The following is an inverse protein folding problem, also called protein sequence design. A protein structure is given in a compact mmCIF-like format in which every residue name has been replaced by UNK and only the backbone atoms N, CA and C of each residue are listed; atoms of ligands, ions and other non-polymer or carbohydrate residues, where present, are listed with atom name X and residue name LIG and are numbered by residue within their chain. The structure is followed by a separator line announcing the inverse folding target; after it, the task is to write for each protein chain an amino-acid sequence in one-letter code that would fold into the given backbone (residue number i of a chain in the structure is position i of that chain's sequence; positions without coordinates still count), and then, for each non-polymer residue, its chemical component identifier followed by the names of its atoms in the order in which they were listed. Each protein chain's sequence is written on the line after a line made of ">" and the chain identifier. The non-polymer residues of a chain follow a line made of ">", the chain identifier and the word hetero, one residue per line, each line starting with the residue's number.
data_IF_113029552109
#
_entry.id   IF_113029552109
#
_cell.length_a   1.000
_cell.length_b   1.000
_cell.length_c   1.000
_cell.angle_alpha   90.00
_cell.angle_beta   90.00
_cell.angle_gamma   90.00
#
_symmetry.space_group_name_H-M   'P 1'
#
loop_
_entity.id
_entity.type
_entity.pdbx_description
1 polymer ?
#
# COMPACT_ATOMS: atom_id res chain seq x y z
N UNK A 1 24.97 6.26 2.34
CA UNK A 1 24.34 5.49 3.61
C UNK A 1 22.75 5.21 3.61
N UNK A 2 22.31 3.62 3.70
CA UNK A 2 21.47 3.42 4.08
C UNK A 2 20.25 4.09 5.18
N UNK A 3 19.27 4.44 5.10
CA UNK A 3 18.45 4.63 6.54
C UNK A 3 16.61 3.62 6.10
N UNK A 4 16.91 3.57 6.96
CA UNK A 4 15.55 2.16 7.38
C UNK A 4 14.59 2.42 8.37
N UNK A 5 13.94 3.31 8.67
CA UNK A 5 12.82 3.80 9.38
C UNK A 5 11.48 2.67 9.72
N UNK A 6 11.69 2.23 10.37
CA UNK A 6 9.92 1.52 10.86
C UNK A 6 9.25 2.17 11.52
N UNK A 7 8.31 2.46 11.02
CA UNK A 7 7.06 3.73 11.30
C UNK A 7 5.98 2.87 12.12
N UNK A 8 6.01 3.78 13.72
CA UNK A 8 5.19 2.92 14.42
C UNK A 8 3.55 3.66 14.08
N UNK A 9 3.14 2.61 13.14
CA UNK A 9 1.27 3.13 12.48
C UNK A 9 0.06 2.65 13.58
N UNK A 10 0.73 1.83 14.83
CA UNK A 10 0.04 1.37 15.39
C UNK A 10 -0.93 0.19 15.28
N UNK A 11 -1.52 -0.25 14.04
CA UNK A 11 -1.85 -1.45 13.19
C UNK A 11 -1.19 -1.12 11.83
N UNK A 12 -0.61 -2.20 11.48
CA UNK A 12 -0.58 -2.46 10.18
C UNK A 12 1.50 -2.26 10.33
N UNK A 13 1.83 -2.22 9.05
CA UNK A 13 3.23 -1.96 8.62
C UNK A 13 3.13 -0.57 7.82
N UNK A 14 4.23 0.16 7.95
CA UNK A 14 4.96 1.22 7.12
C UNK A 14 6.64 1.18 7.04
N UNK A 15 6.96 1.63 6.48
CA UNK A 15 8.79 1.32 6.18
C UNK A 15 9.44 2.63 5.44
N UNK A 16 9.68 3.64 5.45
CA UNK A 16 10.39 4.30 4.87
C UNK A 16 11.67 3.91 4.31
N UNK A 17 12.50 3.86 3.74
CA UNK A 17 13.93 3.62 3.28
C UNK A 17 14.56 4.77 2.56
N UNK A 18 15.92 5.06 2.73
CA UNK A 18 16.30 6.00 2.51
C UNK A 18 17.80 5.39 2.14
N UNK A 19 17.90 6.21 0.58
CA UNK A 19 19.46 6.25 0.39
C UNK A 19 20.23 7.74 0.78
N UNK A 20 20.94 8.07 1.38
CA UNK A 20 21.29 9.14 1.83
C UNK A 20 23.37 9.10 1.14
N UNK A 21 23.33 10.39 0.71
CA UNK A 21 24.79 10.75 0.14
C UNK A 21 25.12 12.29 0.71
N UNK A 22 26.12 12.66 1.38
CA UNK A 22 26.62 13.97 1.56
C UNK A 22 25.99 14.45 2.31
N UNK A 23 24.46 14.31 2.78
CA UNK A 23 23.37 14.85 3.73
C UNK A 23 22.10 14.87 2.99
N UNK A 24 22.26 14.53 1.22
CA UNK A 24 21.40 14.37 0.75
C UNK A 24 20.17 13.44 0.27
N UNK A 25 18.97 13.20 0.26
CA UNK A 25 18.18 11.75 -0.18
C UNK A 25 18.53 11.99 -1.69
N UNK A 26 19.48 10.46 -1.81
CA UNK A 26 19.57 10.44 -3.56
C UNK A 26 18.08 9.47 -3.86
N UNK A 27 17.71 8.83 -3.02
CA UNK A 27 16.38 7.95 -2.93
C UNK A 27 15.57 7.69 -1.80
N UNK A 28 14.52 7.38 -2.36
CA UNK A 28 13.26 7.03 -1.08
C UNK A 28 12.04 6.52 -1.52
N UNK A 29 12.07 5.51 -0.66
CA UNK A 29 11.27 4.19 -0.88
C UNK A 29 10.23 4.03 0.63
N UNK A 30 8.65 4.21 0.07
CA UNK A 30 7.89 3.99 1.24
C UNK A 30 7.18 2.78 0.89
N UNK A 31 7.18 1.45 1.76
CA UNK A 31 6.88 0.36 1.91
C UNK A 31 5.49 0.43 2.77
N UNK A 32 4.30 -0.05 2.60
CA UNK A 32 3.02 0.24 2.95
C UNK A 32 3.04 2.17 3.33
N UNK A 33 1.36 2.20 3.72
CA UNK A 33 0.49 3.16 4.65
C UNK A 33 0.10 3.14 6.26
N UNK A 34 0.51 2.02 6.56
CA UNK A 34 -0.47 1.37 7.46
C UNK A 34 -1.90 2.00 7.65
N UNK A 35 -2.33 1.62 8.88
CA UNK A 35 -3.95 2.02 9.18
C UNK A 35 -4.22 3.27 8.94
N UNK A 36 -5.42 3.48 8.43
CA UNK A 36 -6.21 5.00 8.21
C UNK A 36 -6.55 5.43 10.27
N UNK A 37 -6.50 4.49 11.20
CA UNK A 37 -6.60 4.79 12.55
C UNK A 37 -5.52 4.30 13.45
N UNK A 38 -5.29 5.54 13.91
CA UNK A 38 -3.80 5.46 14.99
C UNK A 38 -4.30 4.35 16.76
N UNK A 39 -5.47 4.38 17.21
CA UNK A 39 -6.38 4.55 18.11
C UNK A 39 -6.83 3.04 17.76
N UNK A 40 -6.69 1.89 18.76
CA UNK A 40 -7.47 1.03 18.85
C UNK A 40 -8.19 0.54 20.39
N UNK A 41 -8.98 -0.13 20.60
CA UNK A 41 -9.13 -0.37 22.01
C UNK A 41 -8.27 -0.97 23.23
N UNK A 42 -7.46 -2.06 22.25
CA UNK A 42 -6.49 -2.66 23.08
C UNK A 42 -5.40 -1.77 23.25
N UNK A 43 -5.50 -0.51 22.46
CA UNK A 43 -3.89 0.00 22.82
C UNK A 43 -3.37 1.35 23.77
N UNK A 44 -2.78 1.99 23.97
CA UNK A 44 -2.60 3.41 24.74
C UNK A 44 -3.79 4.26 24.12
N UNK A 45 -4.01 5.36 24.79
CA UNK A 45 -4.55 6.44 24.55
C UNK A 45 -3.40 6.77 23.81
N UNK A 46 -3.74 7.84 22.53
CA UNK A 46 -2.50 8.77 21.41
C UNK A 46 -2.28 9.62 22.79
N UNK A 47 -2.62 10.21 23.79
CA UNK A 47 -2.44 11.07 24.85
C UNK A 47 -1.23 11.12 25.62
N UNK A 48 -1.03 9.09 25.82
CA UNK A 48 -0.27 8.89 26.93
C UNK A 48 1.24 8.87 26.05
N UNK A 49 2.16 9.20 26.96
CA UNK A 49 3.49 9.30 26.31
C UNK A 49 4.26 8.70 25.95
N UNK A 50 3.75 7.09 26.57
CA UNK A 50 4.29 5.90 25.95
C UNK A 50 3.67 5.45 24.25
N UNK A 51 2.88 6.20 23.95
CA UNK A 51 2.18 6.36 22.53
C UNK A 51 3.48 7.50 21.48
N UNK A 52 3.91 6.37 20.75
CA UNK A 52 5.22 6.92 19.70
C UNK A 52 4.43 6.51 18.43
N UNK A 53 2.97 6.17 18.09
CA UNK A 53 2.56 5.91 17.27
C UNK A 53 1.96 7.55 16.02
N UNK A 54 2.36 7.00 14.98
CA UNK A 54 2.34 8.05 13.93
C UNK A 54 1.58 7.52 12.74
N UNK A 55 1.01 8.86 11.61
CA UNK A 55 0.80 8.02 10.39
C UNK A 55 1.84 8.05 9.24
N UNK A 56 1.74 7.35 8.46
CA UNK A 56 2.48 6.97 7.52
C UNK A 56 3.04 9.03 6.93
N UNK A 57 2.18 9.21 6.52
CA UNK A 57 2.19 10.86 5.99
C UNK A 57 2.58 12.00 6.97
N UNK A 58 2.31 11.76 7.99
CA UNK A 58 2.98 12.83 8.92
C UNK A 58 4.08 12.19 9.56
N UNK A 59 4.97 11.26 9.06
CA UNK A 59 6.40 10.45 9.71
C UNK A 59 7.14 11.64 8.27
N UNK A 60 6.66 11.35 7.06
CA UNK A 60 7.05 11.69 5.99
C UNK A 60 7.33 13.47 6.00
N UNK A 61 6.22 14.34 6.43
CA UNK A 61 6.28 15.86 6.58
C UNK A 61 7.81 15.67 7.90
N UNK A 62 7.24 15.26 8.49
CA UNK A 62 8.99 15.15 10.07
C UNK A 62 9.87 14.94 9.30
N UNK A 63 10.23 14.11 8.65
CA UNK A 63 11.40 14.11 8.13
C UNK A 63 11.92 14.74 6.91
N UNK A 64 10.74 15.79 6.66
CA UNK A 64 11.62 16.72 5.51
C UNK A 64 11.01 15.91 3.76
N UNK A 65 10.78 14.60 3.88
CA UNK A 65 9.61 13.85 2.53
C UNK A 65 9.46 14.57 2.16
N UNK A 66 9.47 15.21 0.65
CA UNK A 66 8.27 15.16 -0.03
C UNK A 66 7.78 14.87 -1.32
N UNK A 67 8.83 14.07 -1.72
CA UNK A 67 9.09 13.45 -3.02
C UNK A 67 9.52 11.76 -2.05
N UNK A 68 8.56 10.23 -2.84
CA UNK A 68 9.19 9.40 -3.02
C UNK A 68 9.11 8.88 -4.45
N UNK A 69 10.66 8.47 -4.49
CA UNK A 69 10.70 7.65 -6.27
C UNK A 69 9.99 6.28 -6.27
N UNK A 70 9.61 5.84 -5.32
CA UNK A 70 8.86 4.77 -5.04
C UNK A 70 7.86 4.19 -3.90
N UNK A 71 7.08 4.10 -3.97
CA UNK A 71 5.60 3.46 -2.76
C UNK A 71 5.29 1.97 -3.03
N UNK A 72 5.74 1.05 -2.36
CA UNK A 72 5.10 -0.38 -2.64
C UNK A 72 4.05 -0.78 -1.93
N UNK A 73 3.18 -0.94 -2.26
CA UNK A 73 1.72 -1.46 -1.65
C UNK A 73 1.90 -3.15 -1.87
N UNK A 74 2.13 -3.63 -0.53
CA UNK A 74 2.39 -5.16 -0.48
C UNK A 74 1.36 -5.72 -0.58
N UNK A 75 -0.09 -5.18 -0.38
CA UNK A 75 -1.31 -6.16 -0.37
C UNK A 75 -2.33 -4.86 0.07
N UNK A 76 -3.64 -4.94 -0.32
CA UNK A 76 -4.61 -4.50 -0.05
C UNK A 76 -5.25 -4.52 1.44
N UNK A 77 -5.03 -5.54 2.49
CA UNK A 77 -5.36 -5.13 3.99
C UNK A 77 -5.18 -3.72 4.29
N UNK A 78 -6.68 -3.12 5.07
CA UNK A 78 -6.52 -1.38 5.49
C UNK A 78 -5.63 -1.05 6.43
N UNK A 79 -4.94 -2.39 7.06
CA UNK A 79 -3.48 -1.94 7.93
C UNK A 79 -2.13 -1.64 6.78
N UNK A 80 -2.64 -1.82 5.76
CA UNK A 80 -1.36 -1.48 4.96
C UNK A 80 -1.15 -0.39 3.86
N UNK A 81 -2.82 0.05 3.50
CA UNK A 81 -3.34 0.53 2.57
C UNK A 81 -4.39 2.00 2.91
N UNK A 82 -4.45 1.70 4.43
CA UNK A 82 -5.29 2.87 5.37
C UNK A 82 -4.63 4.17 5.22
N UNK A 83 -3.59 4.56 5.28
CA UNK A 83 -2.60 5.82 5.10
C UNK A 83 -2.38 6.17 4.04
N UNK A 84 -3.04 5.61 2.47
CA UNK A 84 -2.29 6.10 1.39
C UNK A 84 -2.91 7.55 1.36
N UNK A 85 -4.08 7.81 1.44
CA UNK A 85 -4.90 9.34 1.48
C UNK A 85 -3.66 10.42 2.44
N UNK A 86 -3.74 10.27 3.35
CA UNK A 86 -2.72 10.49 4.19
C UNK A 86 -1.03 10.72 3.49
N UNK A 87 -0.64 9.65 2.92
CA UNK A 87 0.65 9.61 2.12
C UNK A 87 0.49 10.76 1.33
N UNK A 88 -0.34 10.39 0.07
CA UNK A 88 -0.84 11.40 -1.22
C UNK A 88 -0.77 12.71 -0.85
N UNK A 89 -1.08 12.76 0.29
CA UNK A 89 -1.39 14.36 0.62
C UNK A 89 -0.15 15.03 1.20
N UNK A 90 0.99 14.20 1.69
CA UNK A 90 2.09 14.29 2.23
C UNK A 90 3.22 14.77 1.12
N UNK A 91 3.24 13.73 -0.04
CA UNK A 91 4.20 14.19 -0.68
C UNK A 91 3.54 13.49 -2.17
N UNK A 92 4.60 13.58 -3.23
CA UNK A 92 4.22 12.84 -4.71
C UNK A 92 5.11 12.08 -4.48
N UNK A 93 4.70 10.59 -5.64
CA UNK A 93 5.53 9.59 -6.04
C UNK A 93 5.47 9.56 -7.22
N UNK A 94 6.70 9.02 -7.70
CA UNK A 94 7.01 8.83 -9.21
C UNK A 94 6.63 7.67 -9.23
N UNK A 95 6.40 6.31 -8.49
CA UNK A 95 5.92 5.45 -9.16
C UNK A 95 4.96 4.96 -7.41
N UNK A 96 4.04 4.46 -8.46
CA UNK A 96 3.21 3.05 -7.36
C UNK A 96 3.36 1.59 -8.14
N UNK A 97 4.18 0.78 -7.20
CA UNK A 97 4.52 -0.48 -7.36
C UNK A 97 3.00 -1.24 -6.37
N UNK A 98 2.41 -1.91 -7.05
CA UNK A 98 0.81 -2.60 -6.25
C UNK A 98 0.46 -4.13 -6.86
N UNK A 99 0.05 -4.85 -6.62
CA UNK A 99 -1.00 -6.10 -7.69
C UNK A 99 -1.61 -5.67 -7.75
N UNK A 100 -2.71 -4.90 -7.75
CA UNK A 100 -3.78 -4.45 -8.61
C UNK A 100 -3.78 -2.46 -8.54
N UNK A 101 -4.04 -2.20 -10.23
CA UNK A 101 -4.47 -0.56 -10.75
C UNK A 101 -6.07 -0.68 -11.03
N UNK A 102 -6.70 0.07 -9.88
CA UNK A 102 -8.47 0.17 -10.53
C UNK A 102 -8.25 0.66 -11.61
N UNK A 103 -9.57 0.87 -12.59
CA UNK A 103 -9.39 1.66 -13.56
C UNK A 103 -9.66 2.91 -13.26
N UNK A 104 -9.52 3.94 -14.27
CA UNK A 104 -8.75 5.47 -14.29
C UNK A 104 -10.49 5.99 -13.62
N UNK A 105 -11.41 5.11 -14.24
CA UNK A 105 -13.11 6.03 -13.86
C UNK A 105 -13.89 5.26 -13.20
N UNK A 106 -13.35 4.68 -12.25
CA UNK A 106 -13.69 3.94 -11.59
C UNK A 106 -14.84 4.62 -10.32
N UNK A 107 -15.88 4.45 -10.21
CA UNK A 107 -16.89 4.31 -9.37
C UNK A 107 -16.54 4.10 -7.83
N UNK A 108 -17.27 4.62 -6.60
CA UNK A 108 -17.23 3.92 -5.35
C UNK A 108 -17.47 2.30 -5.59
N UNK A 109 -17.05 1.39 -4.56
CA UNK A 109 -17.74 -0.02 -4.63
C UNK A 109 -18.97 -0.21 -3.93
N UNK A 110 -19.50 0.72 -2.63
CA UNK A 110 -20.26 0.49 -1.98
C UNK A 110 -20.66 -0.47 -1.00
N UNK A 111 -19.84 -0.61 -0.60
CA UNK A 111 -19.41 -1.50 0.39
C UNK A 111 -20.44 -2.10 1.67
N UNK A 112 -21.03 -1.37 1.72
CA UNK A 112 -22.34 -1.47 2.73
C UNK A 112 -23.27 -1.62 2.50
N UNK A 113 -23.75 -1.42 0.89
CA UNK A 113 -25.26 -1.14 0.07
C UNK A 113 -25.52 -2.48 -0.31
N UNK A 114 -24.88 -3.86 0.06
CA UNK A 114 -25.22 -4.95 0.07
C UNK A 114 -24.83 -5.87 1.61
N UNK A 115 -26.18 -5.65 2.01
CA UNK A 115 -25.82 -6.34 3.32
C UNK A 115 -26.65 -7.86 3.33
N UNK A 116 -26.02 -8.46 2.24
CA UNK A 116 -26.35 -10.00 1.92
C UNK A 116 -24.83 -10.72 2.25
N UNK A 117 -24.14 -9.67 1.54
CA UNK A 117 -22.51 -10.17 1.46
C UNK A 117 -21.86 -10.38 2.91
N UNK A 118 -21.25 -12.14 3.02
CA UNK A 118 -20.46 -12.23 4.19
C UNK A 118 -19.39 -11.15 4.90
N UNK A 119 -19.02 -11.09 5.76
CA UNK A 119 -18.49 -10.31 6.73
C UNK A 119 -16.96 -10.12 5.58
N UNK A 120 -16.29 -11.50 5.11
CA UNK A 120 -15.14 -11.16 4.52
C UNK A 120 -15.39 -10.69 3.27
N UNK A 121 -16.23 -10.95 2.73
CA UNK A 121 -16.26 -10.23 0.88
C UNK A 121 -16.21 -8.75 1.22
N UNK A 122 -17.37 -8.00 2.41
CA UNK A 122 -17.64 -7.04 2.99
C UNK A 122 -15.90 -6.09 2.90
N UNK A 123 -15.73 -6.65 3.52
CA UNK A 123 -14.30 -6.37 4.33
C UNK A 123 -13.26 -5.88 2.77
N UNK A 124 -13.29 -7.10 1.93
CA UNK A 124 -12.53 -6.91 0.97
C UNK A 124 -13.04 -5.57 -0.07
N UNK A 125 -14.29 -5.41 -0.11
CA UNK A 125 -15.04 -4.44 -1.22
C UNK A 125 -14.56 -3.16 -0.39
N UNK A 126 -14.31 -2.78 1.16
CA UNK A 126 -14.16 -2.03 1.86
C UNK A 126 -12.69 -1.78 1.05
N UNK A 127 -11.49 -2.68 1.42
CA UNK A 127 -10.19 -2.14 1.53
C UNK A 127 -10.00 -1.34 -0.04
N UNK A 128 -10.80 -2.44 -0.92
CA UNK A 128 -10.56 -1.98 -2.44
C UNK A 128 -10.85 -0.97 -2.80
N UNK A 129 -11.83 -0.49 -2.28
CA UNK A 129 -12.71 1.08 -2.45
C UNK A 129 -11.92 1.87 -1.48
N UNK A 130 -10.93 1.87 -0.29
CA UNK A 130 -10.76 2.73 0.75
C UNK A 130 -9.32 2.66 -1.05
N UNK A 131 -8.55 1.97 -1.19
CA UNK A 131 -7.39 1.66 -1.77
C UNK A 131 -8.02 2.72 -3.09
N UNK A 132 -8.92 2.76 -4.26
CA UNK A 132 -9.34 2.94 -4.59
C UNK A 132 -9.82 4.54 -4.84
N UNK A 133 -10.67 4.77 -3.77
CA UNK A 133 -10.83 6.25 -3.39
C UNK A 133 -9.64 6.96 -2.91
N UNK A 134 -8.65 6.75 -2.71
CA UNK A 134 -7.29 7.43 -2.18
C UNK A 134 -6.15 8.26 -3.54
N UNK A 135 -6.29 7.05 -4.32
CA UNK A 135 -6.14 7.29 -5.90
C UNK A 135 -6.98 8.35 -6.41
N UNK A 136 -8.74 8.08 -6.56
CA UNK A 136 -9.39 9.47 -6.84
C UNK A 136 -9.33 10.38 -6.35
N UNK A 137 -8.96 11.03 -5.39
CA UNK A 137 -9.02 12.19 -4.29
C UNK A 137 -7.52 12.35 -4.59
N UNK A 138 -6.82 11.88 -5.06
CA UNK A 138 -5.63 12.32 -5.49
C UNK A 138 -5.13 12.58 -6.27
N UNK A 139 -5.46 13.13 -7.34
CA UNK A 139 -4.93 13.02 -9.16
C UNK A 139 -3.96 14.01 -9.32
N UNK A 140 -2.85 13.26 -9.95
CA UNK A 140 -1.09 14.23 -10.17
C UNK A 140 -0.71 13.71 -9.45
N UNK A 141 -1.14 13.16 -7.97
CA UNK A 141 -0.16 12.59 -7.22
C UNK A 141 0.80 11.36 -7.08
N UNK A 142 0.73 10.47 -8.18
CA UNK A 142 1.48 9.54 -8.44
C UNK A 142 1.57 9.33 -9.80
N UNK A 143 2.71 9.81 -10.10
CA UNK A 143 3.27 9.83 -11.97
C UNK A 143 2.92 8.84 -12.59
N UNK A 144 3.39 7.75 -12.03
CA UNK A 144 3.46 6.49 -12.77
C UNK A 144 2.96 4.75 -12.11
N UNK A 145 1.77 4.53 -12.18
CA UNK A 145 1.42 3.05 -11.65
C UNK A 145 1.97 1.72 -12.53
N UNK A 146 2.33 0.65 -11.33
CA UNK A 146 2.83 -0.51 -11.99
C UNK A 146 1.74 -1.44 -11.72
N UNK A 147 1.26 -2.23 -11.66
CA UNK A 147 0.48 -3.46 -11.30
C UNK A 147 2.07 -4.91 -11.48
N UNK A 148 1.82 -5.25 -10.30
CA UNK A 148 3.33 -6.31 -10.51
C UNK A 148 2.62 -7.31 -10.81
N UNK A 149 2.34 -8.26 -11.81
CA UNK A 149 1.82 -9.38 -12.29
C UNK A 149 2.63 -10.46 -12.58
N UNK A 150 2.55 -11.67 -11.75
CA UNK A 150 3.09 -12.72 -12.02
C UNK A 150 4.52 -13.27 -11.62
N UNK A 151 5.13 -14.01 -12.23
CA UNK A 151 6.21 -14.89 -12.24
C UNK A 151 7.52 -14.12 -12.58
N UNK A 152 7.61 -12.95 -12.84
CA UNK A 152 8.90 -12.49 -13.10
C UNK A 152 9.32 -11.48 -11.39
N UNK A 153 10.32 -11.65 -11.41
CA UNK A 153 11.16 -10.54 -9.55
C UNK A 153 11.51 -9.75 -10.94
N UNK A 154 10.68 -8.60 -10.66
CA UNK A 154 11.67 -7.17 -10.86
C UNK A 154 12.40 -6.47 -10.31
N UNK A 155 13.83 -6.90 -10.81
CA UNK A 155 14.96 -6.44 -10.34
C UNK A 155 15.37 -4.72 -10.68
N UNK A 156 15.80 -3.78 -9.48
CA UNK A 156 15.94 -2.36 -9.94
C UNK A 156 17.13 -1.92 -9.03
N UNK A 157 17.77 -1.22 -9.55
CA UNK A 157 18.99 -0.45 -9.41
C UNK A 157 18.55 0.60 -9.34
N UNK A 158 18.40 1.93 -8.45
CA UNK A 158 18.28 2.87 -8.66
C UNK A 158 19.25 3.82 -8.17
N UNK A 159 20.44 3.55 -7.49
CA UNK A 159 21.72 3.82 -7.38
C UNK A 159 22.64 3.10 -7.49
N UNK A 160 24.16 3.50 -7.80
CA UNK A 160 24.77 2.48 -7.99
C UNK A 160 25.20 1.61 -6.46
N UNK A 161 24.82 2.39 -5.24
CA UNK A 161 24.99 1.69 -4.02
C UNK A 161 23.76 0.52 -3.56
N UNK A 162 22.66 1.07 -4.14
CA UNK A 162 21.13 0.67 -3.75
C UNK A 162 20.64 -0.48 -4.75
N UNK A 163 19.96 -1.90 -4.64
CA UNK A 163 19.38 -2.47 -5.57
C UNK A 163 18.15 -3.38 -4.77
N UNK A 164 17.66 -4.03 -5.24
CA UNK A 164 16.42 -4.33 -4.72
C UNK A 164 15.43 -5.25 -5.70
N UNK A 165 14.96 -6.41 -5.05
CA UNK A 165 14.14 -7.16 -6.23
C UNK A 165 12.42 -6.81 -5.71
N UNK A 166 11.34 -6.73 -6.43
CA UNK A 166 10.18 -7.34 -5.95
C UNK A 166 9.81 -8.53 -6.61
N UNK A 167 8.85 -8.71 -5.77
CA UNK A 167 8.71 -10.56 -6.81
C UNK A 167 7.27 -10.46 -5.76
N UNK A 168 5.69 -11.15 -6.67
CA UNK A 168 4.76 -11.39 -6.04
C UNK A 168 4.76 -12.71 -5.37
N UNK A 169 4.31 -12.93 -4.64
CA UNK A 169 4.63 -14.53 -3.24
C UNK A 169 3.72 -15.46 -4.02
N UNK A 170 2.78 -15.26 -5.06
CA UNK A 170 1.93 -16.75 -5.56
C UNK A 170 1.61 -15.68 -7.48
N UNK A 171 2.52 -15.98 -7.89
CA UNK A 171 1.72 -15.44 -9.12
C UNK A 171 0.77 -16.08 -9.99
N UNK A 172 0.73 -17.18 -9.61
CA UNK A 172 -0.05 -18.07 -10.19
C UNK A 172 -1.71 -17.63 -10.00
N UNK A 173 -2.08 -16.95 -8.65
CA UNK A 173 -3.06 -16.37 -7.96
C UNK A 173 -3.18 -15.00 -8.76
N UNK A 174 -2.48 -14.77 -9.25
CA UNK A 174 -2.91 -13.20 -9.97
C UNK A 174 -3.77 -12.87 -11.04
N UNK A 175 -4.06 -13.95 -11.82
CA UNK A 175 -5.15 -13.44 -13.17
C UNK A 175 -6.52 -13.72 -12.43
N UNK A 176 -6.60 -14.51 -11.29
CA UNK A 176 -7.91 -14.97 -11.17
C UNK A 176 -7.94 -13.51 -9.55
N UNK A 177 -7.06 -13.48 -9.18
CA UNK A 177 -7.54 -11.84 -8.15
C UNK A 177 -7.49 -10.69 -8.86
N UNK A 178 -7.26 -10.31 -10.02
CA UNK A 178 -7.31 -9.15 -10.95
C UNK A 178 -8.69 -9.50 -11.30
N UNK A 179 -9.40 -10.18 -12.15
CA UNK A 179 -10.58 -11.18 -12.77
C UNK A 179 -11.93 -10.77 -11.11
N UNK A 180 -11.22 -10.69 -10.05
CA UNK A 180 -12.14 -10.75 -9.24
C UNK A 180 -12.40 -9.00 -9.00
N UNK A 181 -11.33 -8.38 -9.05
CA UNK A 181 -11.31 -6.87 -8.69
C UNK A 181 -12.04 -6.03 -9.74
N UNK A 182 -11.45 -6.60 -11.28
CA UNK A 182 -12.44 -5.68 -12.17
C UNK A 182 -13.80 -6.65 -12.29
N UNK A 183 -13.97 -7.33 -12.08
CA UNK A 183 -15.75 -7.75 -11.29
C UNK A 183 -16.25 -6.74 -10.95
N UNK A 184 -15.38 -6.32 -9.20
CA UNK A 184 -15.79 -5.74 -8.42
C UNK A 184 -16.52 -3.99 -8.93
N UNK A 185 -15.30 -3.77 -10.01
CA UNK A 185 -15.73 -2.46 -10.31
C UNK A 185 -16.66 -2.15 -11.77
N UNK A 186 -16.89 -3.51 -12.21
CA UNK A 186 -18.04 -3.44 -13.11
C UNK A 186 -19.64 -3.93 -12.41
N UNK A 187 -19.86 -3.59 -11.09
CA UNK A 187 -20.47 -3.85 -10.33
C UNK A 187 -20.80 -5.21 -10.04
N UNK A 188 -20.40 -6.10 -10.82
CA UNK A 188 -20.77 -7.57 -10.31
C UNK A 188 -20.48 -8.10 -8.67
N UNK A 189 -21.22 -9.14 -8.66
CA UNK A 189 -20.89 -9.43 -6.66
C UNK A 189 -21.35 -10.90 -6.32
N UNK A 190 -20.09 -11.44 -7.19
CA UNK A 190 -19.99 -13.56 -7.01
C UNK A 190 -19.22 -13.58 -5.25
N UNK A 191 -20.88 -13.74 -4.70
CA UNK A 191 -20.56 -13.52 -2.77
C UNK A 191 -19.18 -14.90 -2.87
N UNK A 192 -18.58 -15.79 -3.93
CA UNK A 192 -18.04 -17.13 -3.46
C UNK A 192 -16.88 -16.48 -3.23
N UNK A 193 -16.38 -15.79 -4.80
CA UNK A 193 -14.91 -15.20 -5.04
C UNK A 193 -14.79 -14.03 -4.29
N UNK A 194 -15.63 -12.91 -4.02
CA UNK A 194 -15.36 -12.20 -2.80
C UNK A 194 -15.15 -12.63 -1.49
N UNK A 195 -16.00 -13.94 -1.37
CA UNK A 195 -15.80 -14.55 0.66
C UNK A 195 -14.45 -14.93 -0.13
N UNK A 196 -13.87 -15.84 -1.06
CA UNK A 196 -12.41 -16.47 -0.56
C UNK A 196 -11.48 -15.41 -0.69
N UNK A 197 -11.26 -14.18 -1.78
CA UNK A 197 -10.11 -13.80 -1.79
C UNK A 197 -10.23 -12.46 -0.41
N UNK A 198 -11.62 -12.08 0.12
CA UNK A 198 -11.55 -11.61 1.17
C UNK A 198 -10.72 -12.05 2.37
N UNK A 199 -10.82 -13.74 2.59
CA UNK A 199 -9.96 -14.74 3.47
C UNK A 199 -8.53 -14.76 3.25
N UNK A 200 -7.92 -14.14 1.53
CA UNK A 200 -6.71 -14.67 0.85
C UNK A 200 -5.82 -13.77 0.40
N UNK A 201 -6.41 -12.72 0.84
CA UNK A 201 -5.84 -11.28 0.68
C UNK A 201 -4.41 -11.30 0.42
N UNK A 202 -3.78 -11.58 2.12
CA UNK A 202 -2.20 -11.85 1.82
C UNK A 202 -1.62 -13.06 0.77
N UNK A 203 -2.10 -13.83 0.07
CA UNK A 203 -1.86 -14.47 -0.97
C UNK A 203 -0.43 -13.91 -2.12
N UNK A 204 -1.01 -13.09 -2.47
CA UNK A 204 -0.23 -12.02 -3.68
C UNK A 204 -0.22 -10.90 -3.17
N UNK A 205 0.58 -11.13 -1.88
CA UNK A 205 1.53 -10.00 -1.16
C UNK A 205 2.80 -9.78 -2.20
N UNK A 206 3.34 -8.63 -2.09
CA UNK A 206 4.73 -8.56 -2.92
C UNK A 206 5.70 -8.75 -1.80
N UNK A 207 6.58 -8.97 -2.14
CA UNK A 207 7.99 -9.28 -1.43
C UNK A 207 9.04 -9.03 -2.23
N UNK A 208 9.91 -8.03 -1.37
CA UNK A 208 11.28 -6.82 -1.26
C UNK A 208 12.24 -7.51 -0.65
N UNK A 209 13.27 -7.44 -1.38
CA UNK A 209 14.35 -8.07 -1.16
C UNK A 209 15.36 -6.89 -1.29
N UNK A 210 16.08 -6.23 -0.89
CA UNK A 210 17.05 -5.15 -0.69
C UNK A 210 18.24 -5.49 -0.98
N UNK A 211 19.45 -5.47 -1.60
CA UNK A 211 20.58 -5.46 -1.29
C UNK A 211 21.52 -3.47 -1.44
N UNK A 212 22.09 -3.80 -0.60
CA UNK A 212 23.34 -2.60 -0.42
C UNK A 212 24.73 -2.92 -0.26
N UNK A 213 25.37 -1.98 -1.36
CA UNK A 213 26.83 -2.12 -1.28
C UNK A 213 27.40 -1.11 -0.77
N UNK A 214 26.78 -0.34 -0.22
CA UNK A 214 27.68 1.14 0.72
C UNK A 214 28.70 0.73 1.89
#
# INVERSE_FOLDING_TARGET
>A
MLVLDFINVGNGDSMLIREMEGGEQRFAMLVDCGHDKLERDDHPPLNDARSCRIFAGDFLRQQGVSRLDLLVLTHFHRDHIGGLGRVLEAVTVDELACTYLPPAHSGPLDPDGDNGLPKAARNLLRCVDIYAEALRSHPGRIARGTALSGAVTEFRQPTPALSFEIQCNDPALYPRQKAVYDAMFRGERNRYDLMHWGKCMNVSSLHLRLHYHG
#
